data_IF_015183167925
#
_entry.id   IF_015183167925
#
_cell.length_a   1.000
_cell.length_b   1.000
_cell.length_c   1.000
_cell.angle_alpha   90.00
_cell.angle_beta   90.00
_cell.angle_gamma   90.00
#
_symmetry.space_group_name_H-M   'P 1'
#
loop_
_entity.id
_entity.type
_entity.pdbx_description
1 polymer ?
#
# COMPACT_ATOMS: atom_id res chain seq x y z
N UNK A 1 12.73 2.25 21.12
CA UNK A 1 11.74 1.28 20.25
C UNK A 1 12.19 1.51 19.15
N UNK A 2 12.68 0.48 18.02
CA UNK A 2 13.12 0.42 16.48
C UNK A 2 11.64 0.04 16.16
N UNK A 3 11.35 1.17 15.20
CA UNK A 3 9.91 1.38 14.45
C UNK A 3 10.07 0.87 13.29
N UNK A 4 10.00 -0.42 12.57
CA UNK A 4 9.99 -1.28 11.78
C UNK A 4 9.06 -0.70 10.28
N UNK A 5 10.41 -0.48 9.55
CA UNK A 5 10.29 -0.11 8.47
C UNK A 5 9.79 -1.06 7.24
N UNK A 6 8.86 -0.58 6.03
CA UNK A 6 8.55 -1.47 4.97
C UNK A 6 8.93 -0.82 3.23
N UNK A 7 9.82 -1.55 3.17
CA UNK A 7 10.50 -1.24 2.16
C UNK A 7 10.80 -2.16 1.07
N UNK A 8 10.48 -1.79 -0.25
CA UNK A 8 10.01 -2.58 -1.43
C UNK A 8 9.01 -4.20 -1.28
N UNK A 9 8.13 -3.72 -1.28
CA UNK A 9 7.12 -4.75 -0.59
C UNK A 9 5.66 -4.85 -1.35
N UNK A 10 5.44 -5.96 -1.71
CA UNK A 10 4.01 -5.99 -2.88
C UNK A 10 3.22 -6.87 -2.25
N UNK A 11 1.87 -6.65 -2.28
CA UNK A 11 1.13 -7.71 -2.61
C UNK A 11 -0.53 -7.65 -3.54
N UNK A 12 -0.63 -8.87 -3.83
CA UNK A 12 -2.05 -8.94 -4.82
C UNK A 12 -2.60 -9.40 -4.87
N UNK A 13 -2.84 -10.35 -3.82
CA UNK A 13 -3.97 -11.00 -3.40
C UNK A 13 -5.27 -10.49 -2.79
N UNK A 14 -6.29 -10.70 -2.62
CA UNK A 14 -7.56 -9.90 -2.10
C UNK A 14 -7.56 -9.71 -0.81
N UNK A 15 -7.80 -9.30 0.07
CA UNK A 15 -7.77 -9.28 1.86
C UNK A 15 -9.03 -8.84 1.73
N UNK A 16 -9.52 -10.20 2.79
CA UNK A 16 -10.85 -9.63 3.38
C UNK A 16 -10.74 -9.95 4.68
N UNK A 17 -11.43 -8.45 5.89
CA UNK A 17 -11.76 -8.37 7.12
C UNK A 17 -12.72 -9.11 7.48
N UNK A 18 -12.49 -9.95 8.41
CA UNK A 18 -13.84 -10.52 8.96
C UNK A 18 -13.80 -9.96 10.47
N UNK A 19 -15.24 -9.38 10.55
CA UNK A 19 -15.40 -8.38 11.63
C UNK A 19 -16.59 -8.95 12.66
N UNK A 20 -16.00 -9.41 13.77
CA UNK A 20 -16.74 -9.79 15.00
C UNK A 20 -16.46 -8.64 16.38
N UNK A 21 -15.97 -7.79 16.10
CA UNK A 21 -15.29 -6.41 17.34
C UNK A 21 -16.35 -5.65 16.93
N UNK A 22 -16.26 -5.38 19.01
CA UNK A 22 -17.03 -3.97 19.02
C UNK A 22 -15.91 -2.59 18.79
N UNK A 23 -14.64 -2.59 18.78
CA UNK A 23 -13.68 -1.41 18.31
C UNK A 23 -13.17 -1.37 16.73
N UNK A 24 -12.45 -0.61 16.93
CA UNK A 24 -12.30 0.09 15.68
C UNK A 24 -11.47 -0.79 14.68
N UNK A 25 -11.74 -1.64 13.25
CA UNK A 25 -10.99 -2.29 12.21
C UNK A 25 -10.44 -1.76 11.08
N UNK A 26 -9.30 -2.62 11.41
CA UNK A 26 -8.33 -1.75 10.14
C UNK A 26 -7.90 -2.94 8.81
N UNK A 27 -8.52 -2.34 7.69
CA UNK A 27 -8.21 -2.95 6.56
C UNK A 27 -7.03 -2.68 5.43
N UNK A 28 -5.84 -3.14 5.31
CA UNK A 28 -5.45 -2.16 3.98
C UNK A 28 -4.75 -3.05 2.63
N UNK A 29 -4.34 -2.92 1.99
CA UNK A 29 -3.95 -3.99 0.78
C UNK A 29 -2.50 -4.23 1.48
N UNK A 30 -1.32 -3.52 1.96
CA UNK A 30 -0.44 -3.88 2.23
C UNK A 30 -0.39 -4.01 3.68
N UNK A 31 -0.87 -2.68 4.57
CA UNK A 31 -0.69 -2.86 6.37
C UNK A 31 -2.05 -2.49 6.57
N UNK A 32 -2.69 -3.18 7.71
CA UNK A 32 -4.20 -2.81 8.40
C UNK A 32 -3.74 -1.18 9.20
N UNK A 33 -3.16 -1.16 10.42
CA UNK A 33 -2.84 0.30 10.79
C UNK A 33 -1.30 0.33 10.77
N UNK A 34 -0.84 1.67 10.38
CA UNK A 34 0.66 1.91 10.12
C UNK A 34 0.51 3.29 11.42
N UNK A 35 1.33 3.01 13.01
CA UNK A 35 1.31 3.48 13.54
C UNK A 35 2.85 4.78 13.89
N UNK A 36 3.00 5.21 12.54
CA UNK A 36 4.01 6.27 12.60
C UNK A 36 5.23 5.65 11.45
N UNK A 37 5.58 4.13 11.19
CA UNK A 37 6.60 3.53 10.55
C UNK A 37 6.53 4.11 8.63
N UNK A 38 7.54 4.33 8.32
CA UNK A 38 8.17 4.67 7.27
C UNK A 38 7.86 3.31 5.79
N UNK A 39 7.02 3.70 5.33
CA UNK A 39 6.68 2.64 3.47
C UNK A 39 7.36 3.29 2.50
N UNK A 40 8.05 2.40 2.14
CA UNK A 40 9.22 3.30 1.02
C UNK A 40 8.38 2.23 0.15
N UNK A 41 8.39 2.83 -1.62
CA UNK A 41 8.17 2.14 -2.62
C UNK A 41 7.38 0.14 -2.48
N UNK A 42 6.03 0.46 -2.07
CA UNK A 42 5.12 -0.65 -1.81
C UNK A 42 3.95 -0.36 -2.67
N UNK A 43 3.43 -1.70 -2.82
CA UNK A 43 2.25 -1.74 -3.89
C UNK A 43 1.11 -2.53 -3.31
N UNK A 44 -0.13 -2.43 -3.73
CA UNK A 44 -1.37 -3.33 -3.78
C UNK A 44 -1.99 -3.54 -4.78
N UNK A 45 -2.51 -4.86 -5.29
CA UNK A 45 -3.40 -4.60 -6.46
C UNK A 45 -4.70 -5.52 -6.28
N UNK A 46 -4.52 -6.06 -4.75
CA UNK A 46 -5.81 -6.87 -4.47
C UNK A 46 -7.05 -5.72 -3.62
N UNK A 47 -8.51 -6.55 -4.09
CA UNK A 47 -9.21 -5.65 -3.27
C UNK A 47 -9.66 -5.67 -1.96
N UNK A 48 -9.32 -5.01 -1.17
CA UNK A 48 -9.81 -5.19 0.74
C UNK A 48 -11.39 -4.91 0.48
N UNK A 49 -11.73 -5.89 1.10
CA UNK A 49 -13.48 -5.99 1.65
C UNK A 49 -13.27 -6.03 3.40
N UNK A 50 -14.69 -6.01 3.37
CA UNK A 50 -14.73 -6.29 4.91
C UNK A 50 -16.28 -7.34 5.68
N UNK A 51 -16.51 -7.93 6.06
CA UNK A 51 -17.60 -9.37 6.05
C UNK A 51 -17.47 -8.73 7.87
N UNK A 52 -19.31 -9.37 8.16
CA UNK A 52 -19.66 -9.11 9.49
C UNK A 52 -20.05 -7.55 9.65
N UNK A 53 -19.91 -7.49 11.41
CA UNK A 53 -20.48 -6.06 11.73
C UNK A 53 -19.94 -5.87 12.75
N UNK A 54 -19.70 -4.04 12.87
CA UNK A 54 -18.83 -3.45 13.91
C UNK A 54 -19.61 -2.88 14.77
N UNK A 55 -19.75 -2.25 16.21
CA UNK A 55 -19.96 -0.95 16.46
C UNK A 55 -18.92 -0.20 16.72
N UNK A 56 -17.95 -0.23 16.16
CA UNK A 56 -16.27 0.73 16.04
C UNK A 56 -16.45 1.01 14.52
N UNK A 57 -15.47 1.79 14.12
CA UNK A 57 -15.38 2.06 12.80
C UNK A 57 -14.27 1.11 12.05
N UNK A 58 -14.95 0.98 10.74
CA UNK A 58 -14.44 0.11 9.73
C UNK A 58 -13.65 1.04 8.67
N UNK A 59 -12.24 0.82 8.71
CA UNK A 59 -11.90 1.58 7.79
C UNK A 59 -10.94 0.64 7.11
N UNK A 60 -11.44 0.67 5.27
CA UNK A 60 -10.94 -0.01 4.22
C UNK A 60 -9.87 0.87 3.39
N UNK A 61 -8.76 0.75 2.81
CA UNK A 61 -7.80 0.88 1.96
C UNK A 61 -6.92 0.65 1.35
N UNK A 62 -7.11 0.91 -0.22
CA UNK A 62 -6.20 0.19 -1.19
C UNK A 62 -4.76 0.13 -0.71
N UNK A 63 -4.20 1.05 0.13
CA UNK A 63 -2.64 0.27 0.70
C UNK A 63 -2.71 0.15 2.67
N UNK A 64 -3.51 1.09 3.24
CA UNK A 64 -3.33 1.73 4.33
C UNK A 64 -5.24 1.51 5.14
N UNK A 65 -5.29 0.33 5.94
CA UNK A 65 -6.49 0.91 6.35
C UNK A 65 -6.37 2.18 7.40
N UNK A 66 -5.76 2.86 7.97
CA UNK A 66 -4.86 3.83 8.53
C UNK A 66 -3.60 4.20 8.80
N UNK A 67 -3.04 5.22 9.18
CA UNK A 67 -1.52 5.61 8.62
C UNK A 67 -1.37 6.77 9.48
N UNK A 68 -0.35 7.07 10.25
CA UNK A 68 0.04 8.27 10.94
C UNK A 68 1.34 8.80 10.60
N UNK A 69 1.86 8.46 9.48
CA UNK A 69 2.83 9.26 8.79
C UNK A 69 2.79 9.12 6.92
N UNK A 70 4.05 9.78 6.86
CA UNK A 70 4.62 9.71 5.44
C UNK A 70 4.52 8.52 4.41
N UNK A 71 4.24 8.14 3.31
CA UNK A 71 4.65 7.00 2.73
C UNK A 71 5.17 7.44 1.60
N UNK A 72 6.82 7.03 1.12
CA UNK A 72 6.94 7.42 -0.19
C UNK A 72 6.94 6.69 -1.40
N UNK A 73 6.43 7.34 -2.55
CA UNK A 73 6.41 6.27 -3.85
C UNK A 73 5.66 4.73 -3.67
N UNK A 74 4.58 5.09 -3.07
CA UNK A 74 3.67 3.58 -2.83
C UNK A 74 2.31 3.60 -3.66
N UNK A 75 1.59 2.77 -4.27
CA UNK A 75 0.77 2.61 -5.49
C UNK A 75 -0.16 1.82 -4.97
N UNK A 76 -1.59 1.93 -5.31
CA UNK A 76 -2.80 0.84 -5.05
C UNK A 76 -3.22 0.58 -6.65
N UNK A 77 -4.17 -0.01 -6.92
CA UNK A 77 -4.76 -0.67 -8.27
C UNK A 77 -6.36 -0.56 -7.56
N UNK A 78 -6.91 -1.47 -6.95
CA UNK A 78 -8.05 -1.48 -6.86
C UNK A 78 -8.46 -0.84 -5.14
N UNK A 79 -10.08 -1.19 -4.92
CA UNK A 79 -10.56 -0.30 -3.69
C UNK A 79 -10.87 1.17 -4.12
N UNK A 80 -11.88 1.68 -3.44
CA UNK A 80 -12.25 3.22 -3.37
C UNK A 80 -11.01 4.27 -3.74
N UNK A 81 -11.62 5.52 -3.94
CA UNK A 81 -10.87 6.57 -4.43
C UNK A 81 -9.31 6.96 -3.57
N UNK A 82 -8.94 6.40 -2.49
CA UNK A 82 -8.45 6.50 -0.96
C UNK A 82 -7.45 5.71 -0.88
N UNK A 83 -6.05 5.79 -1.33
CA UNK A 83 -4.74 4.31 -0.46
C UNK A 83 -4.74 5.26 1.12
N UNK A 84 -5.38 6.13 1.54
CA UNK A 84 -5.37 6.81 2.98
C UNK A 84 -5.81 8.08 2.68
N UNK A 85 -6.29 8.98 3.84
CA UNK A 85 -6.64 10.18 3.88
C UNK A 85 -5.45 11.12 4.26
N UNK A 86 -4.36 11.05 4.21
CA UNK A 86 -3.31 11.88 4.69
C UNK A 86 -1.85 11.35 3.41
N UNK A 87 -1.93 10.56 2.76
CA UNK A 87 -0.36 9.83 2.55
C UNK A 87 -0.68 10.95 1.20
N UNK A 88 -0.22 11.90 0.91
CA UNK A 88 -0.28 12.81 -0.28
C UNK A 88 0.95 11.77 -1.79
N UNK A 89 1.69 11.09 -1.16
CA UNK A 89 2.64 10.54 -1.60
C UNK A 89 2.26 9.08 -2.07
N UNK A 90 1.15 8.67 -1.79
CA UNK A 90 0.66 7.73 -2.34
C UNK A 90 -0.57 7.92 -3.52
N UNK A 91 -0.57 7.25 -4.57
CA UNK A 91 -1.18 7.54 -5.53
C UNK A 91 -1.74 5.95 -5.97
N UNK A 92 -3.14 6.04 -6.46
CA UNK A 92 -4.01 5.04 -7.49
C UNK A 92 -3.54 4.83 -8.71
N UNK A 93 -2.90 3.53 -8.96
CA UNK A 93 -2.40 3.36 -10.34
C UNK A 93 -4.09 2.60 -11.17
N UNK A 94 -4.90 4.08 -11.62
CA UNK A 94 -6.23 4.00 -12.36
C UNK A 94 -5.76 3.94 -14.07
N UNK A 95 -4.70 3.85 -14.57
CA UNK A 95 -3.99 3.33 -16.07
C UNK A 95 -4.10 4.45 -16.86
N UNK A 96 -4.80 5.10 -16.68
CA UNK A 96 -4.90 6.74 -17.32
C UNK A 96 -4.21 7.71 -17.29
N UNK A 97 -4.35 8.50 -15.81
CA UNK A 97 -3.06 9.08 -15.47
C UNK A 97 -1.62 8.26 -14.62
N UNK A 98 -2.27 7.69 -14.36
CA UNK A 98 -1.06 6.45 -13.51
C UNK A 98 -1.28 5.16 -14.19
N UNK A 99 -0.12 4.89 -14.44
CA UNK A 99 0.36 3.48 -15.46
C UNK A 99 1.21 2.96 -13.98
N UNK A 100 1.72 1.35 -14.25
CA UNK A 100 2.56 1.07 -13.52
C UNK A 100 4.04 0.50 -14.56
N UNK A 101 4.18 1.39 -15.34
CA UNK A 101 5.40 2.11 -15.80
C UNK A 101 5.71 3.52 -14.65
N UNK A 102 5.09 4.35 -15.24
CA UNK A 102 5.28 5.26 -13.98
C UNK A 102 5.37 4.80 -12.33
N UNK A 103 4.66 3.91 -11.89
CA UNK A 103 5.16 3.48 -10.73
C UNK A 103 6.15 3.10 -9.96
N UNK A 104 6.32 2.44 -11.45
CA UNK A 104 7.97 1.30 -11.45
C UNK A 104 9.14 2.56 -10.76
N UNK A 105 9.22 3.72 -12.35
CA UNK A 105 10.40 4.70 -12.19
C UNK A 105 10.22 5.36 -11.33
N UNK A 106 8.83 6.15 -11.04
CA UNK A 106 9.00 6.45 -9.09
C UNK A 106 9.34 5.71 -7.67
N UNK A 107 8.94 4.39 -8.21
CA UNK A 107 9.17 3.78 -6.71
C UNK A 107 10.87 3.48 -7.06
N UNK A 108 11.70 3.17 -8.10
CA UNK A 108 13.04 2.88 -8.39
C UNK A 108 13.34 4.15 -8.02
N UNK A 109 13.46 5.33 -8.25
CA UNK A 109 13.83 6.50 -7.68
C UNK A 109 14.34 6.12 -6.13
N UNK A 110 12.83 6.46 -5.97
CA UNK A 110 12.73 6.27 -4.23
C UNK A 110 13.51 5.23 -3.74
N UNK A 111 13.97 3.72 -3.85
CA UNK A 111 14.61 2.91 -3.76
C UNK A 111 15.83 3.23 -3.88
N UNK A 112 16.30 3.80 -4.84
CA UNK A 112 17.88 4.59 -5.43
C UNK A 112 18.51 5.47 -4.49
N UNK A 113 17.28 6.44 -4.25
CA UNK A 113 17.55 7.40 -3.08
C UNK A 113 17.96 7.27 -1.93
N UNK A 114 17.39 5.82 -1.59
CA UNK A 114 17.01 5.10 -0.46
C UNK A 114 18.46 4.04 0.10
N UNK A 115 19.22 3.67 -0.93
CA UNK A 115 20.49 3.10 -1.24
C UNK A 115 19.72 1.61 -1.17
N UNK A 116 18.79 1.09 -1.70
CA UNK A 116 17.92 -0.04 -1.77
C UNK A 116 18.76 -0.86 -2.70
N UNK A 117 19.14 -2.09 -2.28
CA UNK A 117 19.67 -3.12 -3.56
C UNK A 117 18.76 -3.62 -4.32
N UNK A 118 17.23 -3.41 -3.53
CA UNK A 118 15.60 -3.97 -4.29
C UNK A 118 15.77 -2.87 -5.73
N UNK A 119 15.00 -3.26 -7.13
CA UNK A 119 14.35 -2.74 -7.55
C UNK A 119 13.05 -3.28 -8.66
N UNK A 120 12.09 -2.55 -8.87
CA UNK A 120 10.95 -3.35 -9.65
C UNK A 120 11.68 -3.10 -10.53
N UNK A 121 11.05 -4.48 -11.76
CA UNK A 121 11.08 -4.77 -13.51
C UNK A 121 9.54 -4.56 -13.52
N UNK A 122 9.36 -3.85 -14.84
CA UNK A 122 8.04 -4.83 -15.52
C UNK A 122 7.64 -4.93 -16.83
N UNK A 123 7.85 -6.51 -16.14
CA UNK A 123 8.10 -7.58 -17.29
C UNK A 123 7.00 -8.25 -17.99
N UNK A 124 5.79 -7.67 -17.03
CA UNK A 124 4.10 -7.91 -17.39
C UNK A 124 2.77 -7.42 -16.45
N UNK A 125 2.24 -7.99 -16.36
CA UNK A 125 1.17 -7.17 -16.14
C UNK A 125 1.37 -6.16 -15.18
N UNK A 126 1.91 -6.78 -14.19
CA UNK A 126 2.26 -6.30 -13.03
C UNK A 126 3.90 -6.24 -12.53
N UNK A 127 4.47 -4.99 -11.41
CA UNK A 127 6.15 -5.19 -11.11
C UNK A 127 6.19 -6.41 -10.47
N UNK A 128 7.67 -6.11 -10.40
CA UNK A 128 7.96 -7.83 -9.90
C UNK A 128 8.96 -7.35 -8.90
N UNK A 129 9.63 -7.80 -8.12
CA UNK A 129 11.04 -7.58 -7.12
C UNK A 129 11.92 -8.16 -7.78
N UNK A 130 13.49 -7.61 -7.87
CA UNK A 130 14.66 -8.40 -8.62
C UNK A 130 15.61 -7.94 -7.12
N UNK A 131 16.74 -8.40 -6.97
CA UNK A 131 17.98 -7.85 -6.40
C UNK A 131 18.73 -7.65 -7.25
N UNK A 132 19.74 -6.25 -7.25
CA UNK A 132 20.31 -5.96 -8.33
C UNK A 132 21.42 -6.19 -7.79
#
# INVERSE_FOLDING_TARGET
>A
EKWGTMTACYATGNVTLEIASQKNNFGGGVVGLNGGSRVLACYATGNVTSTGSSTGNVHIGGLFGDSYTTVTACYWKNNQERGYKTAPESTKVDGTYVTWQKAVDAMNTALQNAGSEWRYELNGALPTLRKQ
#
